data_IF_782260522920
#
_entry.id   IF_782260522920
#
_cell.length_a   1.000
_cell.length_b   1.000
_cell.length_c   1.000
_cell.angle_alpha   90.00
_cell.angle_beta   90.00
_cell.angle_gamma   90.00
#
_symmetry.space_group_name_H-M   'P 1'
#
loop_
_entity.id
_entity.type
_entity.pdbx_description
1 polymer ?
#
# COMPACT_ATOMS: atom_id res chain seq x y z
N UNK A 1 -10.19 -16.69 -16.22
CA UNK A 1 -9.99 -16.61 -14.23
C UNK A 1 -9.22 -18.00 -14.10
N UNK A 2 -7.89 -18.63 -13.51
CA UNK A 2 -8.56 -19.57 -12.84
C UNK A 2 -8.24 -18.73 -11.50
N UNK A 3 -8.80 -19.71 -10.74
CA UNK A 3 -9.47 -19.15 -9.18
C UNK A 3 -8.96 -20.42 -8.72
N UNK A 4 -7.92 -20.72 -7.87
CA UNK A 4 -7.19 -21.85 -7.28
C UNK A 4 -7.64 -21.62 -6.06
N UNK A 5 -8.60 -22.65 -5.61
CA UNK A 5 -8.86 -22.15 -4.01
C UNK A 5 -7.82 -22.84 -2.91
N UNK A 6 -6.49 -22.60 -3.42
CA UNK A 6 -5.69 -23.19 -2.47
C UNK A 6 -4.75 -21.44 -1.97
N UNK A 7 -5.19 -20.66 -2.58
CA UNK A 7 -4.97 -19.38 -1.99
C UNK A 7 -4.85 -19.12 -1.18
N UNK A 8 -3.93 -20.04 0.33
CA UNK A 8 -4.08 -19.92 1.46
C UNK A 8 -2.46 -19.42 1.94
N UNK A 9 -1.35 -19.37 0.42
CA UNK A 9 0.11 -18.73 0.74
C UNK A 9 -0.04 -17.53 0.71
N UNK A 10 -0.53 -16.71 2.04
CA UNK A 10 -0.61 -15.29 1.81
C UNK A 10 0.82 -14.77 1.77
N UNK A 11 1.18 -13.85 1.22
CA UNK A 11 2.43 -13.49 0.84
C UNK A 11 3.38 -13.30 2.27
N UNK A 12 3.97 -14.18 2.20
CA UNK A 12 4.95 -13.91 3.71
C UNK A 12 6.07 -13.45 3.31
N UNK A 13 7.20 -14.21 2.43
CA UNK A 13 8.40 -14.01 2.03
C UNK A 13 8.64 -12.78 0.82
N UNK A 14 7.28 -12.46 -0.21
CA UNK A 14 7.56 -11.96 -1.28
C UNK A 14 6.19 -11.07 -1.49
N UNK A 15 6.14 -10.19 -2.11
CA UNK A 15 5.12 -9.32 -1.96
C UNK A 15 5.57 -8.33 -3.45
N UNK A 16 4.34 -8.03 -4.91
CA UNK A 16 4.83 -6.97 -5.78
C UNK A 16 2.90 -6.93 -5.78
N UNK A 17 3.08 -5.82 -5.58
CA UNK A 17 1.61 -4.66 -5.74
C UNK A 17 2.34 -3.47 -7.13
N UNK A 18 0.80 -3.82 -7.80
CA UNK A 18 0.89 -2.86 -8.96
C UNK A 18 -0.89 -2.25 -9.36
N UNK A 19 -0.59 -1.20 -9.42
CA UNK A 19 -1.56 -0.93 -10.24
C UNK A 19 -2.07 0.76 -10.79
N UNK A 20 -2.60 1.08 -11.43
CA UNK A 20 -3.04 2.56 -12.13
C UNK A 20 -3.90 3.69 -11.26
N UNK A 21 -3.18 4.67 -10.79
CA UNK A 21 -3.71 5.62 -10.17
C UNK A 21 -4.19 6.81 -11.07
N UNK A 22 -5.54 7.91 -11.13
CA UNK A 22 -5.18 8.90 -11.48
C UNK A 22 -5.97 10.05 -10.24
N UNK A 23 -4.66 10.45 -9.74
CA UNK A 23 -5.50 10.98 -8.58
C UNK A 23 -5.87 12.86 -8.76
N UNK A 24 -6.97 13.35 -8.12
CA UNK A 24 -7.12 14.91 -8.22
C UNK A 24 -5.85 15.85 -7.13
N UNK A 25 -6.17 16.59 -7.14
CA UNK A 25 -4.75 18.01 -6.45
C UNK A 25 -4.93 16.92 -5.07
N UNK A 26 -3.50 17.19 -4.58
CA UNK A 26 -2.82 16.75 -3.12
C UNK A 26 -3.60 17.77 -2.40
N UNK A 27 -3.71 17.63 -1.03
CA UNK A 27 -4.59 18.62 0.24
C UNK A 27 -4.98 17.62 1.41
N UNK A 28 -5.10 16.38 1.01
CA UNK A 28 -5.76 15.67 2.10
C UNK A 28 -4.98 14.16 1.55
N UNK A 29 -4.92 13.22 3.23
CA UNK A 29 -4.24 12.05 3.03
C UNK A 29 -5.15 11.08 2.30
N UNK A 30 -5.22 10.52 1.14
CA UNK A 30 -6.11 9.42 0.80
C UNK A 30 -5.70 7.63 0.68
N UNK A 31 -6.33 7.12 1.55
CA UNK A 31 -5.52 5.60 1.33
C UNK A 31 -5.91 5.46 -0.53
N UNK A 32 -5.23 4.69 -0.78
CA UNK A 32 -5.15 3.67 -2.32
C UNK A 32 -5.36 2.16 -2.49
N UNK A 33 -4.71 1.31 -1.49
CA UNK A 33 -5.10 0.53 -1.19
C UNK A 33 -4.65 -0.01 0.43
N UNK A 34 -5.36 -1.20 0.82
CA UNK A 34 -5.04 -1.39 2.64
C UNK A 34 -5.57 -2.41 2.83
N UNK A 35 -5.12 -3.11 3.27
CA UNK A 35 -5.36 -4.55 4.45
C UNK A 35 -6.10 -4.14 5.54
N UNK A 36 -7.28 -3.86 5.64
CA UNK A 36 -8.30 -4.15 6.31
C UNK A 36 -8.72 -5.35 7.44
N UNK A 37 -8.88 -4.74 8.48
CA UNK A 37 -9.48 -6.22 9.44
C UNK A 37 -10.18 -5.75 9.97
N UNK A 38 -11.79 -5.74 10.51
CA UNK A 38 -12.77 -5.55 11.04
C UNK A 38 -12.56 -5.45 12.72
N UNK A 39 -12.70 -4.35 13.02
CA UNK A 39 -12.79 -3.82 14.49
C UNK A 39 -11.46 -3.40 14.68
N UNK A 40 -10.45 -3.46 14.34
CA UNK A 40 -8.78 -2.83 14.38
C UNK A 40 -9.47 -1.56 13.27
N UNK A 41 -9.78 -0.22 14.97
CA UNK A 41 -8.96 0.86 14.11
C UNK A 41 -7.55 1.54 14.32
N UNK A 42 -6.72 1.04 13.35
CA UNK A 42 -5.31 1.42 12.85
C UNK A 42 -5.10 2.03 11.64
N UNK A 43 -4.83 3.26 11.43
CA UNK A 43 -5.22 3.69 9.95
C UNK A 43 -3.31 3.89 10.04
N UNK A 44 -2.59 4.34 10.84
CA UNK A 44 -1.07 4.68 11.00
C UNK A 44 -0.37 3.43 10.93
N UNK A 45 -0.23 2.43 11.94
CA UNK A 45 0.47 1.33 11.72
C UNK A 45 0.10 0.36 10.64
N UNK A 46 0.56 0.01 9.31
CA UNK A 46 0.11 -1.44 8.66
C UNK A 46 -0.17 -1.97 9.59
N UNK A 47 -1.42 -2.92 9.73
CA UNK A 47 -1.87 -4.13 9.76
C UNK A 47 -0.92 -5.47 9.50
N UNK A 48 -0.71 -5.10 8.25
CA UNK A 48 -0.16 -6.06 7.24
C UNK A 48 0.76 -5.03 5.79
N UNK A 49 -0.44 -4.99 4.88
CA UNK A 49 0.39 -3.67 3.80
C UNK A 49 -1.08 -2.56 3.98
N UNK A 50 -0.09 -1.17 3.71
CA UNK A 50 -0.78 0.02 3.57
C UNK A 50 -0.43 0.51 2.35
N UNK A 51 -1.07 1.45 1.08
CA UNK A 51 -0.42 2.70 0.11
C UNK A 51 -2.08 3.32 0.52
N UNK A 52 -0.57 4.75 0.56
CA UNK A 52 -1.33 5.92 0.61
C UNK A 52 -0.72 6.99 0.52
N UNK A 53 -1.88 8.38 -0.70
CA UNK A 53 -0.86 9.26 -0.59
C UNK A 53 -0.93 10.47 -0.03
N UNK A 54 -0.05 10.82 0.62
CA UNK A 54 0.11 11.94 1.51
C UNK A 54 -0.38 13.05 1.17
N UNK A 55 -0.26 14.03 2.09
CA UNK A 55 -1.05 15.59 2.02
C UNK A 55 -0.78 16.18 0.73
N UNK A 56 1.22 16.09 0.36
CA UNK A 56 1.53 16.65 -0.36
C UNK A 56 1.60 15.72 -1.51
N UNK A 57 0.80 15.02 -1.90
CA UNK A 57 0.73 13.76 -3.43
C UNK A 57 1.62 12.65 -3.34
N UNK A 58 2.76 13.07 -2.25
CA UNK A 58 3.40 11.29 -2.30
C UNK A 58 2.81 10.61 -1.97
N UNK A 59 3.43 9.24 -3.05
CA UNK A 59 2.99 7.84 -2.33
C UNK A 59 3.61 7.53 -1.28
N UNK A 60 3.27 6.37 -0.66
CA UNK A 60 3.96 6.22 0.68
C UNK A 60 3.16 4.87 0.96
N UNK A 61 4.06 3.88 0.64
CA UNK A 61 4.16 2.08 1.00
C UNK A 61 4.02 2.08 2.49
N UNK A 62 3.08 1.04 3.24
CA UNK A 62 3.55 0.80 4.60
C UNK A 62 3.22 -0.91 4.59
N UNK A 63 4.51 -1.55 5.43
CA UNK A 63 4.38 -3.03 5.36
C UNK A 63 4.51 -3.17 7.10
N UNK A 64 4.03 -4.34 7.81
CA UNK A 64 3.99 -4.94 9.42
C UNK A 64 4.80 -6.57 8.78
N UNK A 65 5.99 -6.53 9.00
CA UNK A 65 6.92 -7.51 9.57
C UNK A 65 6.90 -8.21 10.90
N UNK A 66 7.05 -9.27 10.88
CA UNK A 66 7.68 -10.30 12.05
C UNK A 66 8.77 -9.16 13.39
N UNK A 67 9.62 -8.26 12.09
CA UNK A 67 10.07 -7.33 13.29
C UNK A 67 9.62 -6.26 13.55
N UNK A 68 8.57 -5.59 12.72
CA UNK A 68 8.26 -4.17 12.71
C UNK A 68 7.78 -3.90 12.11
N UNK A 69 6.87 -2.47 11.90
CA UNK A 69 6.45 -1.75 10.78
C UNK A 69 7.39 -0.81 10.07
N UNK A 70 7.76 -1.00 9.01
CA UNK A 70 8.15 0.25 7.91
C UNK A 70 7.08 1.16 7.15
N UNK A 71 7.67 2.14 6.96
CA UNK A 71 7.12 2.88 6.29
C UNK A 71 8.06 3.79 4.99
N UNK A 72 7.74 3.82 4.03
CA UNK A 72 8.30 4.03 2.56
C UNK A 72 7.93 5.10 1.77
N UNK A 73 7.96 6.69 1.72
CA UNK A 73 7.56 7.46 1.65
C UNK A 73 8.33 7.94 0.29
N UNK A 74 7.53 7.77 -1.08
CA UNK A 74 8.29 8.00 -2.39
C UNK A 74 9.15 9.71 -2.02
N UNK A 75 10.30 10.04 -3.20
CA UNK A 75 10.92 10.77 -3.52
C UNK A 75 10.18 11.98 -4.12
N UNK A 76 8.96 11.08 -4.96
CA UNK A 76 8.21 12.12 -6.26
C UNK A 76 7.15 11.82 -5.71
N UNK A 77 5.98 13.24 -6.23
CA UNK A 77 4.59 13.29 -5.82
C UNK A 77 3.86 12.36 -7.56
N UNK A 78 2.55 12.24 -7.10
CA UNK A 78 1.75 11.58 -8.30
C UNK A 78 1.53 12.98 -8.55
N UNK A 79 1.74 12.87 -10.43
CA UNK A 79 0.52 13.53 -11.20
C UNK A 79 -0.71 13.98 -11.02
N UNK A 80 -1.09 15.01 -10.80
CA UNK A 80 -2.64 15.34 -10.37
C UNK A 80 -3.13 15.46 -12.05
N UNK A 81 -4.31 14.63 -12.19
CA UNK A 81 -5.00 14.79 -13.06
C UNK A 81 -4.46 13.93 -14.44
N UNK A 82 -3.30 12.90 -14.38
CA UNK A 82 -2.75 12.20 -14.99
C UNK A 82 -2.57 10.78 -14.45
N UNK A 83 -2.80 9.29 -15.25
CA UNK A 83 -2.44 8.42 -14.92
C UNK A 83 -0.71 8.09 -14.00
N UNK A 84 -0.71 7.59 -13.13
CA UNK A 84 0.17 7.29 -12.33
C UNK A 84 0.34 5.94 -12.52
N UNK A 85 1.85 4.92 -12.68
CA UNK A 85 1.98 3.55 -12.27
C UNK A 85 2.55 3.60 -10.87
N UNK A 86 1.71 2.72 -10.77
CA UNK A 86 2.33 2.47 -8.67
C UNK A 86 2.77 0.64 -8.95
N UNK A 87 4.23 0.72 -8.58
CA UNK A 87 4.53 -0.30 -7.73
C UNK A 87 4.83 -0.24 -6.32
N UNK A 88 4.93 -1.44 -5.54
CA UNK A 88 5.41 -1.50 -4.28
C UNK A 88 5.73 -3.08 -4.42
N UNK A 89 7.09 -3.34 -3.85
CA UNK A 89 7.63 -4.77 -3.93
C UNK A 89 8.52 -5.07 -2.44
N UNK A 90 8.16 -6.16 -1.97
CA UNK A 90 8.60 -6.66 -0.65
C UNK A 90 9.37 -7.64 -0.79
N UNK A 91 10.47 -8.61 -0.35
CA UNK A 91 11.10 -9.26 -0.22
C UNK A 91 12.23 -9.48 0.67
N UNK A 92 11.63 -10.51 1.13
CA UNK A 92 12.22 -10.98 2.93
C UNK A 92 13.57 -12.18 2.51
N UNK A 93 14.34 -11.27 1.82
CA UNK A 93 15.85 -12.37 1.15
C UNK A 93 16.81 -11.86 1.86
N UNK A 94 16.91 -10.28 3.06
CA UNK A 94 17.89 -9.90 3.42
C UNK A 94 18.69 -9.02 2.26
N UNK A 95 18.47 -8.87 1.43
CA UNK A 95 19.19 -7.41 0.26
C UNK A 95 18.81 -6.34 0.45
N UNK A 96 20.04 -5.08 0.57
CA UNK A 96 19.86 -3.91 0.35
C UNK A 96 18.73 -3.66 -0.88
N UNK A 97 17.99 -2.83 0.10
CA UNK A 97 16.53 -1.90 -0.47
C UNK A 97 15.85 -2.98 -1.12
N UNK A 98 15.19 -3.83 -0.10
CA UNK A 98 14.27 -5.55 -0.63
C UNK A 98 13.05 -5.01 -0.81
N UNK A 99 13.10 -3.66 -0.04
CA UNK A 99 11.17 -3.04 0.35
C UNK A 99 11.50 -1.45 -0.83
N UNK A 100 10.72 -1.65 -1.62
CA UNK A 100 10.99 -0.72 -2.58
C UNK A 100 9.46 0.00 -3.16
N UNK A 101 9.38 1.14 -3.51
CA UNK A 101 8.30 1.63 -4.49
C UNK A 101 8.92 2.64 -5.48
N UNK A 102 7.70 2.10 -6.61
CA UNK A 102 8.16 2.52 -7.90
C UNK A 102 6.90 3.15 -8.47
N UNK A 103 7.06 4.58 -9.45
CA UNK A 103 6.59 5.15 -10.13
C UNK A 103 6.72 5.26 -11.69
N UNK A 104 5.72 4.83 -12.03
CA UNK A 104 6.13 5.00 -13.75
C UNK A 104 6.90 4.33 -14.24
N UNK A 105 7.50 3.02 -13.32
CA UNK A 105 8.13 2.22 -13.83
C UNK A 105 9.81 2.33 -13.44
N UNK A 106 10.34 3.45 -12.73
CA UNK A 106 11.06 4.02 -12.08
C UNK A 106 11.26 3.57 -10.58
N UNK A 107 12.11 3.39 -9.68
CA UNK A 107 12.64 3.10 -8.05
C UNK A 107 12.27 4.73 -7.73
N UNK A 108 11.70 5.27 -7.31
CA UNK A 108 11.48 6.17 -6.49
C UNK A 108 12.20 6.41 -4.61
N UNK A 109 11.89 5.69 -3.90
CA UNK A 109 12.90 5.16 -3.28
C UNK A 109 12.84 3.65 -2.47
N UNK A 110 14.00 3.43 -1.80
CA UNK A 110 13.97 2.01 -1.27
C UNK A 110 14.38 1.91 0.12
N UNK A 111 14.09 1.15 0.80
CA UNK A 111 15.23 0.71 2.60
C UNK A 111 14.79 -1.20 2.53
N UNK A 112 15.96 -1.20 3.21
CA UNK A 112 15.95 -2.40 3.82
C UNK A 112 15.33 -2.91 5.05
N UNK A 113 14.06 -4.04 4.90
CA UNK A 113 12.84 -3.97 5.50
C UNK A 113 13.79 -5.68 6.22
N UNK A 114 13.58 -5.95 7.53
CA UNK A 114 13.45 -7.51 7.62
C UNK A 114 12.41 -8.06 8.39
N UNK A 115 12.21 -9.62 8.42
CA UNK A 115 11.10 -10.39 8.46
C UNK A 115 10.00 -10.77 7.74
N UNK A 116 9.29 -11.79 8.23
CA UNK A 116 8.14 -12.28 7.36
C UNK A 116 7.19 -11.13 7.03
N UNK A 117 6.66 -10.36 6.10
CA UNK A 117 5.58 -9.81 6.60
C UNK A 117 4.41 -10.72 7.59
N UNK A 118 3.49 -9.68 8.01
CA UNK A 118 2.89 -10.23 8.74
C UNK A 118 1.47 -10.34 8.39
N UNK A 119 0.86 -11.98 8.43
CA UNK A 119 -0.40 -12.22 7.67
C UNK A 119 -1.66 -11.60 8.84
N UNK A 120 -2.77 -10.87 8.30
CA UNK A 120 -3.94 -10.64 8.85
C UNK A 120 -4.77 -11.40 7.89
N UNK A 121 -5.79 -11.79 8.45
CA UNK A 121 -7.50 -12.42 7.61
C UNK A 121 -7.95 -10.83 7.19
N UNK A 122 -7.00 -10.44 6.12
CA UNK A 122 -7.72 -9.12 5.98
C UNK A 122 -8.33 -8.57 4.76
N UNK A 123 -9.44 -7.74 4.45
CA UNK A 123 -10.03 -7.35 3.20
C UNK A 123 -8.89 -6.71 2.46
N UNK A 124 -8.68 -6.78 1.28
CA UNK A 124 -8.07 -5.84 0.03
C UNK A 124 -9.11 -4.74 -0.07
N UNK A 125 -8.88 -3.69 0.30
CA UNK A 125 -9.41 -2.34 0.22
C UNK A 125 -9.76 -1.07 -0.94
N UNK A 126 -9.62 -1.43 -1.73
CA UNK A 126 -9.32 -0.27 -2.94
C UNK A 126 -9.91 0.84 -2.67
N UNK A 127 -9.07 2.08 -2.55
CA UNK A 127 -9.70 3.68 -2.81
C UNK A 127 -9.71 4.04 -0.54
N UNK A 128 -10.06 4.66 -0.15
CA UNK A 128 -10.69 5.45 0.90
C UNK A 128 -11.39 4.50 2.01
N UNK A 129 -11.51 4.04 2.85
CA UNK A 129 -12.33 3.46 4.18
C UNK A 129 -12.26 4.50 5.14
N UNK A 130 -12.93 5.88 4.33
CA UNK A 130 -13.20 7.05 5.06
C UNK A 130 -14.62 7.21 4.52
N UNK A 131 -15.21 6.60 5.53
CA UNK A 131 -16.69 5.99 4.58
C UNK A 131 -16.75 4.52 5.96
N UNK A 132 -16.74 4.97 7.40
CA UNK A 132 -17.94 3.84 8.21
C UNK A 132 -19.53 3.83 7.62
N UNK A 133 -19.78 2.82 7.10
CA UNK A 133 -21.58 2.17 6.75
C UNK A 133 -22.26 3.85 6.98
N UNK A 134 -22.12 4.93 6.36
CA UNK A 134 -22.11 6.09 6.82
C UNK A 134 -22.07 7.29 5.81
N UNK A 135 -23.19 7.78 5.62
CA UNK A 135 -23.37 8.44 4.39
C UNK A 135 -22.52 9.47 3.86
N UNK A 136 -21.66 9.56 2.89
CA UNK A 136 -21.27 10.96 2.48
C UNK A 136 -20.77 10.23 0.89
N UNK A 137 -21.58 11.21 0.14
CA UNK A 137 -21.50 11.08 -1.51
C UNK A 137 -20.78 11.40 -2.08
N UNK A 138 -20.12 10.61 -3.03
CA UNK A 138 -19.15 10.52 -4.31
C UNK A 138 -20.06 11.83 -5.34
N UNK A 139 -19.17 12.86 -5.46
CA UNK A 139 -19.73 13.68 -6.69
C UNK A 139 -18.85 13.93 -7.59
N UNK A 140 -19.39 12.87 -9.10
CA UNK A 140 -18.50 13.44 -10.04
C UNK A 140 -16.88 13.75 -10.40
#
# INVERSE_FOLDING_TARGET
MIVDPNLGDHFKEAMTIEFWVKPGAPGVERKLLTQYVAGTWNLYNPLGFQLWAGASGEPVAGIMTSTGAYALPATKNLAPGFWNHLAVTYANDGSPGNFKILLNGQVVNQLTATGELTQQDALWILGSITGGFGGGAWSG
#
